data_IF_711175580234
#
_entry.id   IF_711175580234
#
_cell.length_a   1.000
_cell.length_b   1.000
_cell.length_c   1.000
_cell.angle_alpha   90.00
_cell.angle_beta   90.00
_cell.angle_gamma   90.00
#
_symmetry.space_group_name_H-M   'P 1'
#
loop_
_entity.id
_entity.type
_entity.pdbx_description
1 polymer ?
#
# COMPACT_ATOMS: atom_id res chain seq x y z
N UNK A 1 -25.16 16.05 -9.22
CA UNK A 1 -26.79 16.63 -7.98
C UNK A 1 -27.44 15.55 -8.54
N UNK A 2 -27.81 15.10 -7.32
CA UNK A 2 -28.86 13.52 -7.06
C UNK A 2 -30.20 13.76 -7.33
N UNK A 3 -30.38 13.76 -9.15
CA UNK A 3 -31.92 13.90 -9.32
C UNK A 3 -32.40 12.36 -9.24
N UNK A 4 -33.48 12.42 -8.78
CA UNK A 4 -34.46 11.29 -9.22
C UNK A 4 -35.82 11.92 -10.04
N UNK A 5 -35.85 10.50 -10.73
CA UNK A 5 -37.66 11.22 -11.43
C UNK A 5 -38.55 10.47 -11.15
N UNK A 6 -39.36 11.24 -10.79
CA UNK A 6 -41.08 10.27 -10.55
C UNK A 6 -42.20 10.12 -11.69
N UNK A 7 -41.71 9.32 -11.91
CA UNK A 7 -43.19 8.56 -13.62
C UNK A 7 -44.32 8.63 -12.76
N UNK A 8 -45.70 9.33 -13.38
CA UNK A 8 -46.57 9.05 -13.31
C UNK A 8 -47.33 8.32 -14.36
N UNK A 9 -47.79 7.45 -13.63
CA UNK A 9 -48.68 6.32 -14.80
C UNK A 9 -49.87 6.48 -13.67
N UNK A 10 -51.23 7.01 -14.28
CA UNK A 10 -52.76 7.13 -13.81
C UNK A 10 -53.30 7.71 -13.54
N UNK A 11 -54.06 8.21 -12.68
CA UNK A 11 -54.67 8.90 -11.76
C UNK A 11 -54.13 9.40 -10.66
N UNK A 12 -53.54 10.22 -10.65
CA UNK A 12 -52.76 10.56 -8.89
C UNK A 12 -53.35 11.62 -8.30
N UNK A 13 -53.96 11.21 -6.08
CA UNK A 13 -54.75 11.80 -5.86
C UNK A 13 -53.75 12.70 -4.44
N UNK A 14 -54.83 14.05 -4.22
CA UNK A 14 -53.94 14.78 -3.28
C UNK A 14 -52.91 13.77 -2.23
N UNK A 15 -53.46 12.74 -1.72
CA UNK A 15 -53.17 12.02 -0.90
C UNK A 15 -52.23 10.60 -1.19
N UNK A 16 -52.11 10.82 -2.28
CA UNK A 16 -51.22 9.80 -2.52
C UNK A 16 -49.62 10.71 -2.83
N UNK A 17 -49.72 11.77 -3.41
CA UNK A 17 -48.40 13.09 -3.41
C UNK A 17 -48.09 13.25 -2.04
N UNK A 18 -48.99 13.35 -1.00
CA UNK A 18 -48.58 13.91 0.58
C UNK A 18 -47.77 12.54 1.23
N UNK A 19 -48.42 11.30 0.61
CA UNK A 19 -48.19 9.88 0.72
C UNK A 19 -46.34 9.92 0.69
N UNK A 20 -46.44 10.16 -0.76
CA UNK A 20 -44.83 10.48 -1.40
C UNK A 20 -44.04 11.19 -1.04
N UNK A 21 -44.71 12.53 -0.81
CA UNK A 21 -43.55 13.40 0.01
C UNK A 21 -43.15 12.63 1.54
N UNK A 22 -43.76 11.99 2.62
CA UNK A 22 -43.70 11.57 3.42
C UNK A 22 -42.50 10.95 3.67
N UNK A 23 -42.94 9.37 2.48
CA UNK A 23 -41.74 8.79 2.19
C UNK A 23 -40.58 9.39 1.94
N UNK A 24 -40.93 10.04 1.05
CA UNK A 24 -38.71 10.95 0.31
C UNK A 24 -38.69 11.66 1.84
N UNK A 25 -39.52 11.99 2.75
CA UNK A 25 -38.98 12.88 3.78
C UNK A 25 -38.50 11.89 5.12
N UNK A 26 -38.82 10.50 4.71
CA UNK A 26 -38.74 9.49 5.81
C UNK A 26 -37.09 9.05 5.50
N UNK A 27 -37.00 9.14 4.34
CA UNK A 27 -35.42 8.66 3.13
C UNK A 27 -34.89 9.55 3.23
N UNK A 28 -34.96 10.49 3.06
CA UNK A 28 -33.93 11.92 2.91
C UNK A 28 -33.31 12.24 4.91
N UNK A 29 -34.27 11.98 5.82
CA UNK A 29 -33.95 12.13 6.97
C UNK A 29 -33.04 10.81 7.68
N UNK A 30 -33.39 9.87 7.10
CA UNK A 30 -32.79 8.68 7.14
C UNK A 30 -31.19 8.57 6.44
N UNK A 31 -30.95 9.42 5.73
CA UNK A 31 -29.77 9.78 4.69
C UNK A 31 -29.16 10.85 5.05
N UNK A 32 -29.31 11.69 6.04
CA UNK A 32 -29.11 12.72 6.71
C UNK A 32 -28.38 12.46 7.87
N UNK A 33 -29.49 11.38 8.74
CA UNK A 33 -29.29 11.03 10.38
C UNK A 33 -27.46 9.61 9.83
N UNK A 34 -27.26 9.47 8.62
CA UNK A 34 -26.54 8.30 8.07
C UNK A 34 -25.23 9.17 8.19
N UNK A 35 -25.54 10.46 7.79
CA UNK A 35 -24.54 11.15 6.80
C UNK A 35 -23.71 12.06 8.36
N UNK A 36 -24.94 11.98 9.67
CA UNK A 36 -24.53 12.81 10.78
C UNK A 36 -23.74 11.47 11.81
N UNK A 37 -23.76 10.58 11.55
CA UNK A 37 -23.18 9.53 12.43
C UNK A 37 -21.85 8.97 12.34
N UNK A 38 -21.44 9.48 10.81
CA UNK A 38 -20.22 9.47 9.91
C UNK A 38 -19.28 10.54 9.26
N UNK A 39 -19.21 11.41 10.68
CA UNK A 39 -18.26 12.75 10.42
C UNK A 39 -16.95 12.23 9.58
N UNK A 40 -16.81 10.60 9.17
CA UNK A 40 -15.14 10.69 8.64
C UNK A 40 -15.26 11.14 7.02
N UNK A 41 -14.32 11.55 6.44
CA UNK A 41 -13.78 11.86 5.17
C UNK A 41 -13.87 10.88 3.96
N UNK A 42 -13.48 9.33 5.18
CA UNK A 42 -13.67 8.04 4.17
C UNK A 42 -14.18 7.18 4.72
N UNK A 43 -13.96 6.14 4.20
CA UNK A 43 -15.29 5.12 4.49
C UNK A 43 -14.07 3.23 4.51
N UNK A 44 -12.78 3.75 3.43
CA UNK A 44 -12.02 2.79 3.79
C UNK A 44 -10.30 3.08 3.82
N UNK A 45 -9.65 2.76 4.30
CA UNK A 45 -7.98 2.49 4.49
C UNK A 45 -7.68 1.45 3.47
N UNK A 46 -6.59 1.84 2.72
CA UNK A 46 -5.87 0.62 2.13
C UNK A 46 -4.46 0.80 2.01
N UNK A 47 -4.04 -0.02 3.27
CA UNK A 47 -2.61 -0.24 3.78
C UNK A 47 -2.08 -0.92 2.97
N UNK A 48 -0.86 -0.85 2.36
CA UNK A 48 0.64 -1.72 2.31
C UNK A 48 1.05 -2.26 3.66
N UNK A 49 1.92 -3.29 3.06
CA UNK A 49 2.59 -4.14 4.05
C UNK A 49 4.02 -4.14 4.74
N UNK A 50 4.39 -4.57 4.39
CA UNK A 50 5.95 -4.79 4.39
C UNK A 50 6.87 -2.83 4.10
N UNK A 51 6.95 -2.18 5.43
CA UNK A 51 7.43 -1.16 5.72
C UNK A 51 6.49 -0.09 5.68
N UNK A 52 5.34 -0.70 5.98
CA UNK A 52 3.88 -0.05 5.99
C UNK A 52 3.45 -0.46 7.28
N UNK A 53 2.86 -1.52 7.69
CA UNK A 53 2.08 -2.06 8.57
C UNK A 53 2.61 -3.27 9.34
N UNK A 54 3.74 -3.58 8.36
CA UNK A 54 5.12 -5.18 8.91
C UNK A 54 6.21 -4.51 8.29
N UNK A 55 7.04 -5.68 9.28
CA UNK A 55 9.00 -5.67 8.57
C UNK A 55 8.88 -3.78 8.41
N UNK A 56 9.63 -3.47 9.89
CA UNK A 56 10.06 -2.18 10.03
C UNK A 56 11.58 -1.70 8.86
N UNK A 57 11.66 -0.69 8.50
CA UNK A 57 12.64 -0.69 7.29
C UNK A 57 12.83 -1.79 5.73
N UNK A 58 11.55 -2.31 5.87
CA UNK A 58 11.28 -3.07 4.98
C UNK A 58 12.58 -3.92 4.60
N UNK A 59 13.17 -5.12 5.32
CA UNK A 59 14.29 -5.60 5.21
C UNK A 59 14.41 -6.90 4.66
N UNK A 60 13.14 -7.34 5.19
CA UNK A 60 12.75 -8.91 4.24
C UNK A 60 13.19 -8.91 3.07
N UNK A 61 12.73 -8.32 1.94
CA UNK A 61 13.07 -8.15 0.28
C UNK A 61 14.61 -7.68 0.11
N UNK A 62 14.59 -6.87 1.03
CA UNK A 62 16.26 -6.24 1.00
C UNK A 62 17.53 -7.12 0.70
N UNK A 63 17.21 -7.76 2.16
CA UNK A 63 18.36 -8.72 2.18
C UNK A 63 18.56 -10.17 1.10
N UNK A 64 16.96 -10.31 0.84
CA UNK A 64 16.93 -11.84 -0.14
C UNK A 64 17.63 -10.99 -1.75
N UNK A 65 16.89 -9.78 -2.31
CA UNK A 65 17.72 -9.45 -3.50
C UNK A 65 19.29 -9.42 -3.27
N UNK A 66 19.80 -8.67 -2.24
CA UNK A 66 21.05 -8.64 -1.95
C UNK A 66 21.80 -9.72 -1.89
N UNK A 67 21.12 -10.76 -1.18
CA UNK A 67 21.59 -12.15 -1.64
C UNK A 67 21.73 -13.19 -2.83
N UNK A 68 20.43 -12.83 -3.72
CA UNK A 68 20.27 -13.26 -4.95
C UNK A 68 21.46 -12.58 -5.84
N UNK A 69 21.52 -11.30 -5.56
CA UNK A 69 22.52 -10.87 -6.77
C UNK A 69 23.73 -11.40 -6.49
N UNK A 70 24.22 -11.38 -5.09
CA UNK A 70 25.63 -12.12 -4.73
C UNK A 70 26.19 -13.25 -5.00
N UNK A 71 24.52 -14.35 -5.04
CA UNK A 71 25.09 -15.67 -6.10
C UNK A 71 25.42 -15.22 -7.48
N UNK A 72 25.22 -14.37 -8.53
CA UNK A 72 25.61 -14.20 -9.24
C UNK A 72 26.86 -13.18 -9.38
N UNK A 73 27.52 -12.95 -8.65
CA UNK A 73 29.02 -12.07 -8.72
C UNK A 73 28.70 -10.63 -8.47
N UNK A 74 27.44 -10.56 -8.38
CA UNK A 74 27.42 -8.60 -7.73
C UNK A 74 26.81 -8.73 -7.06
N UNK A 75 27.89 -7.37 -6.39
CA UNK A 75 27.41 -7.14 -4.92
C UNK A 75 26.76 -5.65 -5.12
N UNK A 76 25.44 -5.25 -5.22
CA UNK A 76 24.24 -4.54 -4.98
C UNK A 76 24.68 -3.23 -4.06
N UNK A 77 24.31 -2.34 -3.77
CA UNK A 77 24.24 -1.10 -2.90
C UNK A 77 22.88 -1.39 -2.46
N UNK A 78 23.10 -0.63 -1.10
CA UNK A 78 21.77 -0.98 -0.26
C UNK A 78 20.96 0.09 -1.28
N UNK A 79 21.13 1.65 -1.59
CA UNK A 79 20.66 2.20 -2.52
C UNK A 79 19.61 2.09 -4.00
N UNK A 80 20.58 0.46 -4.02
CA UNK A 80 20.06 0.50 -5.72
C UNK A 80 18.84 -0.82 -5.09
N UNK A 81 19.16 -1.67 -4.24
CA UNK A 81 17.92 -2.76 -3.62
C UNK A 81 16.85 -1.65 -4.20
N UNK A 82 16.73 -0.64 -2.82
CA UNK A 82 15.83 0.18 -1.97
C UNK A 82 14.98 0.79 -2.96
N UNK A 83 15.69 1.41 -4.45
CA UNK A 83 14.95 2.35 -5.28
C UNK A 83 13.91 1.72 -6.31
N UNK A 84 14.17 0.99 -6.54
CA UNK A 84 13.08 -0.24 -7.09
C UNK A 84 11.45 -0.85 -5.73
N UNK A 85 12.33 -0.86 -4.81
CA UNK A 85 11.02 -1.25 -3.81
C UNK A 85 9.86 -1.12 -3.93
N UNK A 86 8.56 -1.86 -3.95
CA UNK A 86 7.34 -1.76 -3.86
C UNK A 86 6.59 -2.45 -5.31
N UNK A 87 7.70 -2.46 -6.45
CA UNK A 87 7.34 -2.93 -7.77
C UNK A 87 7.12 -4.25 -7.51
N UNK A 88 6.50 -5.06 -8.37
CA UNK A 88 6.35 -6.56 -9.02
C UNK A 88 7.95 -6.70 -8.96
N UNK A 89 8.08 -8.15 -8.68
CA UNK A 89 9.28 -8.41 -7.49
C UNK A 89 10.08 -8.80 -8.87
N UNK A 90 9.59 -9.02 -10.44
CA UNK A 90 10.64 -9.72 -11.88
C UNK A 90 10.58 -8.01 -11.95
N UNK A 91 10.09 -7.39 -11.86
CA UNK A 91 10.22 -5.81 -12.47
C UNK A 91 11.05 -5.41 -11.73
N UNK A 92 11.20 -5.54 -10.75
CA UNK A 92 12.29 -4.92 -9.44
C UNK A 92 13.71 -5.35 -9.68
N UNK A 93 13.56 -6.61 -10.38
CA UNK A 93 15.12 -7.50 -10.87
C UNK A 93 15.37 -6.68 -11.56
N UNK A 94 14.65 -6.88 -12.48
CA UNK A 94 14.55 -6.19 -14.14
C UNK A 94 15.51 -4.57 -13.83
N UNK A 95 14.66 -3.51 -13.16
CA UNK A 95 15.37 -2.34 -13.03
C UNK A 95 16.42 -2.61 -12.27
N UNK A 96 16.92 -3.00 -11.43
CA UNK A 96 17.97 -3.37 -10.71
C UNK A 96 19.46 -3.61 -11.99
N UNK A 97 19.10 -4.50 -12.92
CA UNK A 97 19.53 -5.03 -13.68
C UNK A 97 19.86 -3.60 -14.90
N UNK A 98 19.05 -2.82 -15.19
CA UNK A 98 19.04 -1.64 -15.90
C UNK A 98 19.76 -1.13 -15.16
N UNK A 99 20.52 -1.10 -14.41
CA UNK A 99 21.27 0.41 -13.35
C UNK A 99 22.74 0.05 -13.90
N UNK A 100 23.02 1.48 -14.70
CA UNK A 100 24.48 1.58 -15.46
C UNK A 100 25.54 0.82 -14.53
N UNK A 101 25.32 1.14 -13.34
CA UNK A 101 26.73 0.21 -12.69
C UNK A 101 26.63 -1.29 -12.13
N UNK A 102 25.22 -1.73 -12.21
CA UNK A 102 24.85 -3.35 -11.97
C UNK A 102 24.78 -3.95 -13.78
N UNK A 103 24.16 -2.98 -14.69
CA UNK A 103 24.62 -3.86 -15.90
C UNK A 103 26.14 -3.93 -16.29
N UNK A 104 26.79 -3.17 -16.01
CA UNK A 104 28.40 -2.97 -16.18
C UNK A 104 29.03 -4.18 -15.79
N UNK A 105 28.64 -4.39 -14.54
CA UNK A 105 28.94 -5.70 -13.60
C UNK A 105 28.88 -6.78 -14.16
N UNK A 106 27.55 -7.07 -14.63
CA UNK A 106 26.92 -8.47 -15.41
C UNK A 106 28.01 -8.02 -16.61
N UNK A 107 27.86 -7.50 -17.60
CA UNK A 107 28.71 -7.45 -18.85
C UNK A 107 30.59 -7.87 -18.29
N UNK A 108 31.06 -7.03 -17.69
CA UNK A 108 32.06 -7.64 -16.96
C UNK A 108 32.02 -9.15 -16.30
N UNK A 109 31.38 -9.73 -15.41
CA UNK A 109 31.54 -10.72 -15.37
C UNK A 109 30.79 -11.73 -16.68
N UNK A 110 30.02 -11.44 -17.09
CA UNK A 110 29.67 -12.75 -18.04
C UNK A 110 29.85 -12.37 -19.79
N UNK A 111 30.56 -11.31 -20.17
CA UNK A 111 30.81 -11.07 -21.07
C UNK A 111 30.29 -10.41 -22.35
N UNK A 112 28.82 -10.40 -21.69
CA UNK A 112 27.61 -10.11 -22.64
C UNK A 112 26.60 -9.08 -22.04
N UNK A 113 25.95 -8.34 -22.33
CA UNK A 113 24.29 -7.70 -21.85
C UNK A 113 23.43 -8.90 -21.06
N UNK A 114 23.04 -8.92 -20.19
CA UNK A 114 22.14 -9.59 -19.42
C UNK A 114 20.58 -9.64 -20.57
N UNK A 115 20.06 -11.04 -20.09
CA UNK A 115 19.04 -11.29 -21.02
C UNK A 115 17.50 -11.34 -20.15
N UNK A 116 16.18 -11.80 -20.30
CA UNK A 116 15.30 -11.81 -19.85
C UNK A 116 15.24 -12.83 -19.24
N UNK A 117 15.82 -14.21 -19.50
CA UNK A 117 15.83 -15.48 -19.17
C UNK A 117 16.91 -15.21 -17.73
N UNK A 118 18.27 -14.21 -18.11
CA UNK A 118 18.58 -13.88 -16.84
C UNK A 118 18.21 -12.66 -15.74
N UNK A 119 17.34 -12.19 -15.91
CA UNK A 119 16.31 -11.63 -15.30
C UNK A 119 15.18 -12.70 -14.64
N UNK A 120 14.71 -14.02 -15.05
CA UNK A 120 14.32 -14.63 -14.23
C UNK A 120 14.70 -15.35 -13.71
N UNK A 121 16.29 -15.91 -14.01
CA UNK A 121 16.41 -17.01 -12.83
C UNK A 121 17.03 -15.71 -11.76
N UNK A 122 17.41 -14.24 -12.10
CA UNK A 122 17.93 -13.59 -10.24
C UNK A 122 16.84 -13.81 -9.41
N UNK A 123 15.09 -13.53 -10.35
CA UNK A 123 14.34 -13.39 -9.72
C UNK A 123 13.79 -14.40 -8.82
N UNK A 124 13.91 -15.67 -9.84
CA UNK A 124 13.19 -17.20 -8.90
C UNK A 124 13.94 -17.39 -8.00
N UNK A 125 15.87 -16.62 -7.76
CA UNK A 125 16.22 -16.85 -6.99
C UNK A 125 16.19 -16.28 -5.77
N UNK A 126 15.84 -14.65 -5.69
CA UNK A 126 15.33 -13.44 -5.08
C UNK A 126 13.60 -14.34 -4.40
N UNK A 127 12.89 -14.29 -5.06
CA UNK A 127 11.74 -14.96 -4.72
C UNK A 127 11.90 -16.13 -3.28
N UNK A 128 12.36 -17.13 -4.10
CA UNK A 128 12.86 -18.27 -2.64
C UNK A 128 13.87 -17.60 -1.89
N UNK A 129 14.51 -17.14 -1.61
CA UNK A 129 15.46 -16.23 -0.63
C UNK A 129 14.60 -15.24 -0.11
N UNK A 130 13.19 -14.58 -0.54
CA UNK A 130 12.29 -13.97 0.29
C UNK A 130 11.33 -14.97 1.21
N UNK A 131 10.82 -16.29 0.45
CA UNK A 131 9.86 -16.73 1.20
C UNK A 131 10.67 -17.40 2.64
N UNK A 132 12.20 -17.84 2.44
CA UNK A 132 12.84 -18.07 3.51
C UNK A 132 13.10 -17.23 4.58
N UNK A 133 13.45 -15.67 4.20
CA UNK A 133 12.81 -14.91 5.40
C UNK A 133 12.17 -14.11 5.90
N UNK A 134 11.63 -14.18 4.81
CA UNK A 134 9.92 -13.75 5.40
C UNK A 134 8.87 -13.99 7.14
N UNK A 135 9.42 -15.37 7.24
CA UNK A 135 8.72 -15.40 8.79
C UNK A 135 9.36 -14.83 10.04
N UNK A 136 10.97 -14.12 9.26
CA UNK A 136 12.03 -13.37 10.50
C UNK A 136 11.16 -12.08 10.48
N UNK A 137 10.33 -11.46 9.55
CA UNK A 137 10.63 -10.15 9.41
C UNK A 137 8.82 -9.91 9.06
N UNK A 138 8.05 -10.69 10.64
CA UNK A 138 6.35 -10.27 10.58
C UNK A 138 5.91 -9.49 11.61
N UNK A 139 6.93 -8.39 12.00
CA UNK A 139 6.61 -8.21 13.31
C UNK A 139 5.71 -6.60 12.65
N UNK A 140 4.47 -6.22 13.79
CA UNK A 140 3.75 -5.51 13.37
C UNK A 140 4.65 -4.41 13.72
N UNK A 141 4.31 -3.32 12.97
CA UNK A 141 4.92 -1.84 13.42
C UNK A 141 4.78 -0.81 14.62
N UNK A 142 4.90 0.10 14.94
CA UNK A 142 4.43 0.24 16.13
C UNK A 142 3.53 1.17 15.57
N UNK A 143 2.36 1.36 16.72
CA UNK A 143 1.13 1.58 16.47
C UNK A 143 0.17 1.40 15.32
N UNK A 144 0.73 0.72 14.34
CA UNK A 144 -0.15 -0.38 13.42
C UNK A 144 -1.83 -0.45 14.19
N UNK A 145 -1.36 -1.68 15.48
CA UNK A 145 -2.55 -2.18 15.78
C UNK A 145 -3.43 -1.18 16.47
N UNK A 146 -3.05 -0.15 17.10
CA UNK A 146 -4.00 1.31 17.88
C UNK A 146 -4.69 2.05 16.63
N UNK A 147 -3.97 1.94 16.27
CA UNK A 147 -4.56 2.82 14.91
C UNK A 147 -5.58 2.11 14.19
N UNK A 148 -5.42 1.07 13.33
CA UNK A 148 -6.57 0.17 13.03
C UNK A 148 -7.46 -0.07 13.93
N UNK A 149 -7.87 -0.22 15.07
CA UNK A 149 -8.65 -0.53 16.14
C UNK A 149 -9.46 0.81 16.14
N UNK A 150 -8.64 1.88 15.78
CA UNK A 150 -9.15 3.42 15.93
C UNK A 150 -10.05 3.30 14.50
N UNK A 151 -9.75 3.23 13.63
CA UNK A 151 -10.02 3.38 12.47
C UNK A 151 -11.05 2.38 12.52
N UNK A 152 -10.96 1.60 12.51
CA UNK A 152 -12.29 0.29 12.94
C UNK A 152 -13.71 0.74 13.79
N UNK A 153 -13.32 1.46 15.15
CA UNK A 153 -13.77 1.93 15.77
C UNK A 153 -14.98 3.46 15.09
N UNK A 154 -14.33 3.86 14.25
CA UNK A 154 -15.18 4.70 13.48
C UNK A 154 -15.91 4.11 12.15
N UNK A 155 -15.56 3.25 12.36
CA UNK A 155 -16.58 2.60 10.74
C UNK A 155 -15.80 2.34 9.71
N UNK A 156 -14.51 2.61 9.47
CA UNK A 156 -13.15 2.35 8.75
C UNK A 156 -13.34 1.33 8.10
N UNK A 157 -12.96 0.93 7.19
CA UNK A 157 -12.88 -0.71 6.37
C UNK A 157 -11.57 -0.63 6.30
N UNK A 158 -10.58 -1.42 6.89
CA UNK A 158 -9.30 -1.82 6.77
C UNK A 158 -8.89 -2.88 5.58
N UNK A 159 -8.79 -2.48 4.21
CA UNK A 159 -8.22 -3.09 3.03
C UNK A 159 -6.35 -3.34 2.96
N UNK A 160 -6.07 -4.14 2.11
CA UNK A 160 -4.68 -4.08 1.98
C UNK A 160 -4.42 -4.65 0.15
N UNK A 161 -3.01 -4.08 0.02
CA UNK A 161 -2.18 -4.57 -1.17
C UNK A 161 -0.80 -4.36 -0.73
N UNK A 162 -0.33 -5.24 -1.86
CA UNK A 162 1.69 -5.83 -1.58
C UNK A 162 1.70 -5.93 -2.98
N UNK A 163 3.47 -6.13 -3.00
CA UNK A 163 4.02 -6.96 -4.01
C UNK A 163 4.44 -8.21 -3.63
N UNK A 164 4.35 -8.40 -2.39
CA UNK A 164 4.54 -9.97 -1.89
C UNK A 164 3.48 -10.55 -3.18
N UNK A 165 3.48 -12.10 -3.26
CA UNK A 165 3.17 -13.14 -3.95
C UNK A 165 2.25 -13.62 -2.59
N UNK A 166 1.02 -14.35 -3.36
CA UNK A 166 0.07 -15.29 -2.63
C UNK A 166 0.92 -16.02 -1.40
N UNK A 167 1.51 -16.57 -1.67
CA UNK A 167 2.80 -17.58 -0.65
C UNK A 167 3.25 -17.12 0.49
N UNK A 168 4.13 -16.24 -0.32
CA UNK A 168 4.44 -14.82 0.58
C UNK A 168 3.54 -14.20 1.88
N UNK A 169 2.13 -13.92 1.52
CA UNK A 169 1.55 -13.13 2.00
C UNK A 169 0.47 -14.39 2.96
N UNK A 170 0.32 -15.32 2.65
CA UNK A 170 -0.15 -16.83 3.52
C UNK A 170 0.66 -16.86 4.56
N UNK A 171 2.28 -16.69 4.83
CA UNK A 171 2.73 -16.31 5.59
C UNK A 171 3.10 -15.19 6.95
N UNK A 172 2.92 -14.25 5.56
CA UNK A 172 2.75 -12.57 6.72
C UNK A 172 1.49 -12.23 7.49
N UNK A 173 0.43 -12.89 5.98
CA UNK A 173 -0.49 -12.46 6.95
C UNK A 173 -1.32 -13.36 8.19
N UNK A 174 -0.74 -14.59 8.43
CA UNK A 174 -1.37 -15.19 9.42
C UNK A 174 -0.29 -15.05 10.24
N UNK A 175 0.92 -14.54 10.76
CA UNK A 175 1.75 -13.96 11.36
C UNK A 175 1.65 -12.83 11.89
N UNK A 176 1.49 -11.54 11.33
CA UNK A 176 0.57 -10.48 11.62
C UNK A 176 -0.70 -10.32 12.19
N UNK A 177 -1.43 -11.33 11.89
CA UNK A 177 -2.82 -11.29 12.52
C UNK A 177 -2.45 -12.38 14.20
N UNK A 178 -1.38 -12.77 14.50
CA UNK A 178 -1.61 -13.31 16.02
C UNK A 178 -0.63 -12.38 16.74
N UNK A 179 -0.21 -11.48 15.79
CA UNK A 179 0.11 -10.09 16.22
C UNK A 179 -0.51 -8.64 16.94
N UNK A 180 -1.87 -8.94 16.59
CA UNK A 180 -2.89 -7.76 16.44
C UNK A 180 -2.95 -7.31 14.72
N UNK A 181 -2.43 -7.57 13.83
CA UNK A 181 -2.88 -6.77 12.63
C UNK A 181 -4.04 -7.93 11.26
N UNK A 182 -4.66 -7.37 11.83
CA UNK A 182 -5.58 -8.43 10.62
C UNK A 182 -6.62 -7.28 9.51
N UNK A 183 -6.33 -6.98 8.13
CA UNK A 183 -7.34 -6.35 7.54
C UNK A 183 -8.09 -7.01 7.15
N UNK A 184 -9.67 -6.81 6.42
CA UNK A 184 -10.46 -7.26 6.52
C UNK A 184 -10.20 -8.25 5.09
N UNK A 185 -9.70 -7.37 4.06
CA UNK A 185 -8.94 -8.33 3.00
C UNK A 185 -7.70 -8.04 2.31
N UNK A 186 -7.06 -8.55 2.17
CA UNK A 186 -5.67 -8.69 1.03
C UNK A 186 -5.26 -9.04 -0.08
N UNK A 187 -4.92 -8.32 -1.48
CA UNK A 187 -4.45 -8.94 -2.62
C UNK A 187 -3.12 -8.16 -2.93
N UNK A 188 -3.13 -9.50 -3.50
CA UNK A 188 -1.58 -9.58 -4.25
C UNK A 188 -1.59 -9.25 -5.67
N UNK A 189 -0.16 -9.41 -6.07
CA UNK A 189 -0.57 -9.28 -7.69
C UNK A 189 -1.15 -10.58 -8.21
N UNK A 190 -0.69 -11.57 -7.55
CA UNK A 190 -0.85 -12.76 -8.29
C UNK A 190 -2.69 -12.65 -8.23
N UNK A 191 -3.92 -11.91 -7.65
CA UNK A 191 -4.99 -11.90 -7.68
C UNK A 191 -5.63 -11.02 -8.91
N UNK A 192 -4.69 -10.14 -9.47
CA UNK A 192 -5.23 -9.26 -10.44
C UNK A 192 -3.84 -9.69 -11.74
N UNK A 193 -3.61 -10.87 -12.38
CA UNK A 193 -2.81 -11.08 -13.43
C UNK A 193 -1.70 -11.32 -13.41
N UNK A 194 -0.94 -10.51 -12.29
CA UNK A 194 0.17 -10.55 -12.31
C UNK A 194 0.71 -8.72 -12.85
N UNK A 195 -0.43 -7.79 -12.57
CA UNK A 195 -0.39 -6.37 -13.18
C UNK A 195 -0.16 -5.55 -11.50
N UNK A 196 0.74 -5.95 -10.79
CA UNK A 196 0.74 -4.93 -9.61
C UNK A 196 1.44 -3.61 -9.88
N UNK A 197 1.76 -2.44 -8.95
CA UNK A 197 1.99 -1.29 -8.84
C UNK A 197 2.97 -1.32 -10.16
N UNK A 198 2.18 -0.30 -10.86
CA UNK A 198 1.79 0.96 -10.22
C UNK A 198 0.24 0.97 -10.83
N UNK A 199 0.23 -0.51 -10.96
CA UNK A 199 -1.71 -0.36 -11.83
C UNK A 199 -2.71 -0.25 -10.61
N UNK A 200 -3.44 0.00 -10.49
CA UNK A 200 -4.54 -0.09 -9.25
C UNK A 200 -4.98 -0.96 -9.64
N UNK A 201 -5.27 -2.03 -10.15
CA UNK A 201 -5.99 -3.30 -9.99
C UNK A 201 -6.20 -3.59 -8.85
N UNK A 202 -5.18 -4.19 -7.66
CA UNK A 202 -5.26 -4.36 -6.32
C UNK A 202 -6.39 -3.61 -5.40
N UNK A 203 -5.88 -2.03 -5.83
CA UNK A 203 -7.10 -1.23 -5.14
C UNK A 203 -8.19 -1.31 -5.64
N UNK A 204 -8.48 -1.83 -6.99
CA UNK A 204 -10.03 -2.60 -7.17
C UNK A 204 -10.85 -3.69 -6.57
N UNK A 205 -9.25 -4.56 -6.56
CA UNK A 205 -10.14 -5.51 -6.00
C UNK A 205 -10.05 -5.27 -4.49
N UNK A 206 -9.75 -4.62 -3.41
CA UNK A 206 -10.61 -4.22 -2.49
C UNK A 206 -11.98 -3.54 -2.32
N UNK A 207 -11.64 -2.55 -3.00
CA UNK A 207 -13.27 -2.12 -3.80
C UNK A 207 -13.92 -2.48 -3.76
N UNK A 208 -14.00 -3.71 -4.27
CA UNK A 208 -14.77 -4.54 -4.75
C UNK A 208 -15.02 -5.57 -3.57
N UNK A 209 -14.43 -5.79 -2.92
CA UNK A 209 -14.85 -6.70 -1.91
C UNK A 209 -15.00 -6.01 -0.83
N UNK A 210 -14.76 -5.19 -0.53
CA UNK A 210 -15.08 -4.27 0.48
C UNK A 210 -16.85 -3.45 0.10
N UNK A 211 -17.04 -3.52 -0.83
CA UNK A 211 -18.35 -2.63 -1.41
C UNK A 211 -17.79 -1.71 -1.63
N UNK A 212 -17.15 -0.80 -2.09
CA UNK A 212 -16.94 0.38 -1.95
C UNK A 212 -17.33 1.11 -3.51
N UNK A 213 -17.38 1.95 -3.42
CA UNK A 213 -18.32 2.57 -5.03
C UNK A 213 -17.84 3.68 -5.34
N UNK A 214 -16.99 4.71 -4.25
CA UNK A 214 -16.17 5.92 -4.49
C UNK A 214 -15.01 6.53 -4.38
N UNK A 215 -14.09 6.35 -4.77
CA UNK A 215 -12.44 6.47 -4.76
C UNK A 215 -12.56 7.31 -4.04
N UNK A 216 -13.15 8.31 -4.19
CA UNK A 216 -12.87 9.66 -3.02
C UNK A 216 -12.76 9.58 -1.81
N UNK A 217 -13.73 8.54 -1.50
CA UNK A 217 -14.05 7.95 -0.11
C UNK A 217 -12.96 7.10 0.22
N UNK A 218 -11.81 6.29 -0.72
CA UNK A 218 -10.90 5.47 0.00
C UNK A 218 -9.73 6.14 0.31
N UNK A 219 -8.91 5.61 1.38
CA UNK A 219 -7.46 6.39 1.17
C UNK A 219 -6.65 5.23 0.65
N UNK A 220 -5.28 5.21 0.31
CA UNK A 220 -3.89 4.65 0.03
C UNK A 220 -3.05 5.16 1.38
N UNK A 221 -2.09 4.04 1.86
CA UNK A 221 -1.68 4.54 2.76
C UNK A 221 -0.29 3.36 2.51
N UNK A 222 1.28 3.99 2.56
CA UNK A 222 2.28 2.97 2.12
C UNK A 222 3.37 4.19 2.46
N UNK A 223 4.81 3.73 1.99
CA UNK A 223 5.98 3.69 2.08
C UNK A 223 6.54 3.51 1.32
N UNK A 224 6.69 3.37 -0.26
CA UNK A 224 7.35 3.48 -1.72
C UNK A 224 6.80 4.57 -2.08
N UNK A 225 7.67 5.22 -3.36
CA UNK A 225 6.66 5.40 -4.70
C UNK A 225 5.33 4.85 -5.40
N UNK A 226 6.29 3.63 -5.30
CA UNK A 226 5.35 2.78 -6.12
C UNK A 226 3.69 2.39 -5.37
N UNK A 227 3.96 2.52 -4.07
CA UNK A 227 2.68 2.83 -3.29
C UNK A 227 1.56 4.21 -3.45
N UNK A 228 2.68 5.17 -3.67
CA UNK A 228 1.90 6.42 -3.92
C UNK A 228 1.41 5.92 -5.42
N UNK A 229 2.24 6.24 -6.44
CA UNK A 229 1.58 5.81 -7.51
C UNK A 229 0.49 4.97 -7.85
N UNK A 230 0.06 3.62 -7.19
CA UNK A 230 -0.35 2.68 -7.51
C UNK A 230 -2.28 3.37 -6.51
N UNK A 231 -2.23 4.17 -6.01
CA UNK A 231 -3.02 5.46 -4.77
C UNK A 231 -3.44 6.42 -5.89
N UNK A 232 -2.30 7.08 -6.58
CA UNK A 232 -2.45 8.04 -7.42
C UNK A 232 -3.64 8.11 -8.99
N UNK A 233 -3.14 6.37 -9.60
CA UNK A 233 -3.64 5.81 -10.12
C UNK A 233 -4.76 5.53 -10.57
N UNK A 234 -5.46 5.17 -9.13
CA UNK A 234 -6.98 4.56 -8.52
C UNK A 234 -7.65 6.26 -8.39
N UNK A 235 -6.70 6.82 -8.31
CA UNK A 235 -7.63 8.55 -8.00
C UNK A 235 -8.04 8.68 -6.54
N UNK A 236 -6.85 7.55 -5.97
CA UNK A 236 -7.29 7.55 -4.16
C UNK A 236 -6.57 9.02 -3.58
N UNK A 237 -6.85 9.76 -2.14
CA UNK A 237 -6.08 10.47 -1.68
C UNK A 237 -4.79 9.16 -0.84
N UNK A 238 -3.69 9.78 -0.98
CA UNK A 238 -2.82 8.58 -1.03
C UNK A 238 -1.71 9.55 0.07
N UNK A 239 -1.80 8.83 1.02
CA UNK A 239 -0.51 9.06 2.35
C UNK A 239 0.85 8.07 2.13
N UNK A 240 1.99 8.90 2.20
CA UNK A 240 3.34 8.21 2.58
C UNK A 240 3.53 8.38 4.23
N UNK A 241 4.24 7.00 4.69
CA UNK A 241 4.34 7.23 5.61
C UNK A 241 6.07 6.76 5.83
N UNK A 242 6.69 7.96 6.48
CA UNK A 242 8.30 8.27 6.84
C UNK A 242 9.09 7.30 7.26
N UNK A 243 8.69 7.08 9.05
CA UNK A 243 9.00 6.31 9.95
C UNK A 243 9.13 4.71 10.06
N UNK A 244 10.02 3.69 9.54
CA UNK A 244 10.38 2.37 9.20
C UNK A 244 9.85 1.92 7.80
N UNK A 245 9.84 3.15 6.97
CA UNK A 245 9.32 2.76 5.36
C UNK A 245 10.81 2.05 4.67
N UNK A 246 10.63 1.81 3.75
CA UNK A 246 11.45 1.23 2.96
C UNK A 246 12.64 2.48 2.55
N UNK A 247 11.94 3.66 2.33
CA UNK A 247 12.53 4.78 1.70
C UNK A 247 13.41 5.22 2.67
N UNK A 248 13.21 5.15 4.10
CA UNK A 248 13.99 5.54 4.93
C UNK A 248 15.03 4.61 5.46
N UNK A 249 14.96 3.56 5.46
CA UNK A 249 16.16 2.29 5.11
C UNK A 249 16.69 1.73 6.48
N UNK A 250 15.84 2.14 7.19
CA UNK A 250 16.74 2.12 8.91
C UNK A 250 15.62 0.98 9.74
N UNK A 251 15.99 0.42 10.55
CA UNK A 251 15.88 -0.26 11.65
C UNK A 251 15.46 0.78 12.60
N UNK A 252 14.36 -0.07 13.70
CA UNK A 252 13.93 1.29 14.47
C UNK A 252 14.76 1.38 15.76
N UNK A 253 16.10 0.48 15.98
CA UNK A 253 17.21 0.95 16.69
C UNK A 253 17.91 2.11 16.08
N UNK A 254 18.30 2.13 14.95
CA UNK A 254 18.87 3.02 13.99
C UNK A 254 18.32 4.25 14.16
N UNK A 255 16.72 3.94 13.81
CA UNK A 255 16.20 5.18 13.60
C UNK A 255 16.19 6.18 14.91
N UNK A 256 16.12 5.69 15.98
CA UNK A 256 15.82 5.88 17.25
C UNK A 256 17.29 6.53 17.70
N UNK A 257 18.68 5.94 17.42
CA UNK A 257 20.00 6.41 17.57
C UNK A 257 19.77 7.69 16.83
N UNK A 258 19.32 8.40 15.85
CA UNK A 258 20.00 9.54 15.22
C UNK A 258 19.13 10.74 15.77
N UNK A 259 20.14 11.36 15.98
CA UNK A 259 19.97 12.65 16.59
C UNK A 259 18.43 13.42 15.99
N UNK A 260 18.25 14.46 16.36
CA UNK A 260 16.76 15.14 16.32
C UNK A 260 17.02 15.60 14.61
N UNK A 261 17.97 16.55 14.59
CA UNK A 261 18.30 16.97 12.99
C UNK A 261 18.91 15.90 12.50
N UNK A 262 19.15 15.03 12.18
CA UNK A 262 19.67 13.97 11.36
C UNK A 262 18.12 12.86 10.86
N UNK A 263 17.58 12.93 11.84
CA UNK A 263 16.26 12.59 11.45
C UNK A 263 14.92 13.88 10.67
N UNK A 264 15.06 14.96 11.13
CA UNK A 264 14.36 15.56 10.49
C UNK A 264 15.13 15.62 8.75
N UNK A 265 16.46 16.00 8.55
CA UNK A 265 17.30 15.68 7.54
C UNK A 265 16.69 14.48 6.19
N UNK A 266 16.76 13.56 7.08
CA UNK A 266 16.22 12.61 6.24
C UNK A 266 15.09 12.31 5.67
N UNK A 267 13.68 12.37 7.59
CA UNK A 267 12.65 12.78 6.50
C UNK A 267 11.98 13.72 5.97
N UNK A 268 13.04 14.28 6.23
CA UNK A 268 12.84 16.18 4.37
C UNK A 268 13.08 15.10 3.76
N UNK A 269 13.67 14.63 2.83
CA UNK A 269 14.42 14.07 1.50
C UNK A 269 13.38 12.72 1.19
N UNK A 270 12.55 12.13 2.08
CA UNK A 270 11.63 10.91 2.01
C UNK A 270 10.60 11.54 1.99
N UNK A 271 9.76 12.63 2.61
CA UNK A 271 8.51 13.18 2.65
C UNK A 271 8.67 14.22 1.13
N UNK A 272 9.99 14.70 0.49
CA UNK A 272 9.90 15.40 -0.82
C UNK A 272 9.69 14.64 -1.98
N UNK A 273 10.69 13.22 -1.71
CA UNK A 273 10.00 11.70 -2.92
C UNK A 273 9.05 11.49 -2.80
N UNK A 274 8.29 11.04 -1.70
CA UNK A 274 6.55 11.05 -1.73
C UNK A 274 5.82 12.11 -2.58
N UNK A 275 6.25 13.35 -2.23
CA UNK A 275 5.33 14.32 -2.55
C UNK A 275 5.69 14.82 -4.18
N UNK A 276 6.88 14.41 -4.98
CA UNK A 276 7.19 14.59 -5.86
C UNK A 276 6.45 13.29 -6.69
N UNK A 277 6.39 12.28 -6.18
CA UNK A 277 5.78 10.97 -6.83
C UNK A 277 4.31 10.99 -6.79
N UNK A 278 3.73 12.54 -5.87
CA UNK A 278 2.10 12.76 -6.47
C UNK A 278 1.42 12.41 -4.62
N UNK A 279 1.73 12.07 -3.69
CA UNK A 279 1.46 12.04 -2.76
C UNK A 279 0.61 13.26 -2.03
N UNK A 280 -1.13 13.02 -1.75
CA UNK A 280 -1.41 14.09 -1.42
C UNK A 280 -1.54 14.57 0.74
N UNK A 281 -0.83 13.55 1.20
CA UNK A 281 -0.08 13.68 2.32
C UNK A 281 1.00 12.96 2.79
N UNK A 282 2.08 12.87 3.48
CA UNK A 282 2.81 12.68 4.07
C UNK A 282 2.98 12.71 5.68
N UNK A 283 2.95 11.24 6.55
CA UNK A 283 3.41 11.36 7.77
C UNK A 283 4.53 10.99 8.59
N UNK A 284 4.79 11.15 9.71
CA UNK A 284 6.01 10.62 10.43
C UNK A 284 5.67 9.17 10.37
N UNK A 285 4.19 8.40 10.83
CA UNK A 285 4.21 7.24 11.52
C UNK A 285 2.52 7.25 11.48
N UNK A 286 2.40 6.11 11.20
CA UNK A 286 1.14 5.21 10.92
C UNK A 286 0.02 6.29 11.84
N UNK A 287 -0.08 6.92 12.91
CA UNK A 287 -0.54 7.57 13.25
C UNK A 287 -1.39 8.85 12.78
N UNK A 288 -0.49 9.14 12.39
CA UNK A 288 -0.78 10.62 11.17
C UNK A 288 -1.82 10.36 10.52
N UNK A 289 -2.49 9.16 10.20
CA UNK A 289 -3.48 8.94 8.88
C UNK A 289 -4.52 8.96 9.45
N UNK A 290 -4.52 9.31 11.16
CA UNK A 290 -6.31 9.89 11.70
C UNK A 290 -6.01 11.15 11.34
N UNK A 291 -5.61 12.19 11.38
CA UNK A 291 -5.51 13.79 11.41
C UNK A 291 -6.28 13.85 9.65
N UNK A 292 -6.61 12.79 8.78
CA UNK A 292 -7.41 13.24 7.52
C UNK A 292 -8.43 12.45 7.95
N UNK A 293 -8.74 11.55 8.17
CA UNK A 293 -10.11 11.06 8.73
C UNK A 293 -11.43 12.18 8.82
#
# INVERSE_FOLDING_TARGET
>A
ADTFRIGNIGEIYEEDIRRLCAIIGEFLNKKIQKREKSHTAFDAVIFDWAGTTVDYGCFAPVQAFMDAFEEFGIVPTMDEVRAPMGMLKIDHVRTMLQMERLTAEWERIYGRPFTEEDVYQVYQLSEKKILENVPRFTDVKPYVTETVETLRGMGIKIGSTTGYTDEMMEIVAAAAATKGYKPDCWFSPDSVDRKGRPNPYMIFRNMQFLGLTDVRRVMKVGDTVSDIREGKNAGLFTVGVIEGSSAMGLSREEFKALSPKEKEERSRKVRQMYLEAGADAVVTDIRGVLEYI
#
